data_IF_806483030611
#
_entry.id   IF_806483030611
#
_cell.length_a   1.000
_cell.length_b   1.000
_cell.length_c   1.000
_cell.angle_alpha   90.00
_cell.angle_beta   90.00
_cell.angle_gamma   90.00
#
_symmetry.space_group_name_H-M   'P 1'
#
loop_
_entity.id
_entity.type
_entity.pdbx_description
1 polymer ?
#
# COMPACT_ATOMS: atom_id res chain seq x y z
N UNK A 1 17.56 8.45 4.26
CA UNK A 1 17.60 8.21 2.68
C UNK A 1 19.13 9.42 1.95
N UNK A 2 19.24 10.44 2.60
CA UNK A 2 21.04 10.70 2.57
C UNK A 2 22.17 10.20 2.93
N UNK A 3 22.46 8.79 3.44
CA UNK A 3 23.58 8.85 4.36
C UNK A 3 24.32 7.90 3.39
N UNK A 4 24.70 7.51 2.24
CA UNK A 4 25.25 6.68 1.37
C UNK A 4 25.64 7.33 -0.06
N UNK A 5 26.03 8.56 -0.14
CA UNK A 5 26.71 9.30 -1.27
C UNK A 5 25.57 9.84 -2.56
N UNK A 6 23.98 9.68 -2.69
CA UNK A 6 23.71 9.84 -3.96
C UNK A 6 24.29 11.05 -4.76
N UNK A 7 24.78 11.77 -4.33
CA UNK A 7 25.84 12.97 -4.99
C UNK A 7 26.72 12.52 -6.25
N UNK A 8 27.29 10.85 -5.47
CA UNK A 8 28.34 10.31 -6.80
C UNK A 8 27.54 9.25 -8.00
N UNK A 9 26.28 9.35 -8.15
CA UNK A 9 25.93 8.57 -9.11
C UNK A 9 24.70 9.56 -9.93
N UNK A 10 25.79 10.67 -10.97
CA UNK A 10 25.13 11.63 -11.84
C UNK A 10 24.08 11.24 -12.57
N UNK A 11 24.37 9.83 -13.29
CA UNK A 11 22.77 9.67 -14.12
C UNK A 11 21.83 8.76 -13.28
N UNK A 12 21.78 8.58 -12.73
CA UNK A 12 20.43 8.37 -11.93
C UNK A 12 19.95 9.39 -11.41
N UNK A 13 20.76 10.17 -10.78
CA UNK A 13 20.15 11.60 -10.01
C UNK A 13 19.61 12.43 -11.48
N UNK A 14 20.57 12.79 -12.69
CA UNK A 14 19.61 13.33 -13.82
C UNK A 14 18.70 12.89 -14.00
N UNK A 15 18.46 11.43 -14.38
CA UNK A 15 17.42 10.46 -14.86
C UNK A 15 15.99 11.44 -13.55
N UNK A 16 16.21 11.23 -12.31
CA UNK A 16 15.32 11.54 -11.42
C UNK A 16 14.81 12.46 -11.45
N UNK A 17 15.91 13.75 -11.67
CA UNK A 17 15.26 15.27 -11.94
C UNK A 17 14.37 15.46 -13.02
N UNK A 18 14.80 14.59 -14.14
CA UNK A 18 14.29 14.78 -15.57
C UNK A 18 12.72 14.31 -15.01
N UNK A 19 12.74 13.09 -14.32
CA UNK A 19 11.49 12.64 -13.98
C UNK A 19 10.59 13.20 -12.85
N UNK A 20 10.59 13.33 -12.12
CA UNK A 20 10.50 14.68 -11.08
C UNK A 20 9.89 15.90 -11.70
N UNK A 21 11.10 16.52 -12.60
CA UNK A 21 9.85 18.05 -13.07
C UNK A 21 9.30 17.40 -14.40
N UNK A 22 9.52 16.29 -15.21
CA UNK A 22 7.93 15.60 -15.64
C UNK A 22 6.99 15.58 -15.05
N UNK A 23 6.78 14.40 -13.55
CA UNK A 23 5.45 14.04 -12.55
C UNK A 23 4.94 16.06 -12.35
N UNK A 24 6.29 16.48 -11.91
CA UNK A 24 5.77 17.71 -11.71
C UNK A 24 4.54 18.98 -12.74
N UNK A 25 5.36 18.50 -13.97
CA UNK A 25 4.42 19.38 -15.05
C UNK A 25 5.17 20.36 -15.29
N UNK A 26 6.25 20.40 -15.79
CA UNK A 26 7.37 21.79 -16.20
C UNK A 26 7.50 21.36 -17.60
N UNK A 27 7.37 22.60 -18.31
CA UNK A 27 7.77 22.65 -19.90
C UNK A 27 8.85 22.56 -19.53
N UNK A 28 9.96 21.08 -20.65
CA UNK A 28 9.02 21.14 -21.81
C UNK A 28 8.69 19.70 -21.78
N UNK A 29 8.48 19.26 -20.89
CA UNK A 29 7.98 17.29 -20.53
C UNK A 29 7.06 16.89 -20.75
N UNK A 30 6.60 15.76 -21.41
CA UNK A 30 5.13 15.51 -21.40
C UNK A 30 4.44 15.15 -20.35
N UNK A 31 4.66 15.34 -19.37
CA UNK A 31 3.55 15.35 -17.97
C UNK A 31 2.87 16.92 -18.24
N UNK A 32 3.57 17.73 -18.40
CA UNK A 32 2.84 19.04 -18.70
C UNK A 32 1.53 18.90 -19.75
N UNK A 33 1.76 18.58 -20.57
CA UNK A 33 0.54 18.25 -21.61
C UNK A 33 -0.57 17.39 -20.64
N UNK A 34 -0.46 16.35 -20.06
CA UNK A 34 -1.21 15.54 -19.97
C UNK A 34 -1.81 16.06 -18.79
N UNK A 35 -1.20 16.83 -17.63
CA UNK A 35 -1.94 17.92 -16.72
C UNK A 35 -2.90 19.05 -16.90
N UNK A 36 -1.96 19.48 -18.19
CA UNK A 36 -2.86 20.92 -18.99
C UNK A 36 -4.27 20.14 -19.22
N UNK A 37 -4.10 18.91 -20.38
CA UNK A 37 -5.42 18.22 -20.25
C UNK A 37 -6.75 18.19 -19.44
N UNK A 38 -6.22 17.72 -18.21
CA UNK A 38 -6.97 17.46 -17.22
C UNK A 38 -7.48 18.53 -16.90
N UNK A 39 -6.89 19.49 -16.46
CA UNK A 39 -7.22 20.80 -15.92
C UNK A 39 -7.95 21.49 -17.04
N UNK A 40 -7.76 21.65 -18.16
CA UNK A 40 -8.66 22.41 -18.99
C UNK A 40 -10.13 21.52 -19.39
N UNK A 41 -10.02 20.12 -19.03
CA UNK A 41 -11.17 19.47 -18.43
C UNK A 41 -12.23 19.63 -17.25
N UNK A 42 -11.33 19.90 -16.46
CA UNK A 42 -11.87 20.22 -15.22
C UNK A 42 -11.94 21.68 -15.09
N UNK A 43 -11.97 22.64 -15.50
CA UNK A 43 -12.27 23.92 -15.82
C UNK A 43 -13.81 23.96 -16.67
N UNK A 44 -13.83 23.13 -17.51
CA UNK A 44 -15.66 23.12 -18.33
C UNK A 44 -16.40 22.50 -17.53
N UNK A 45 -16.24 21.95 -15.70
CA UNK A 45 -17.35 21.21 -15.04
C UNK A 45 -17.65 22.27 -14.39
N UNK A 46 -19.24 22.41 -13.72
CA UNK A 46 -19.77 23.53 -13.24
C UNK A 46 -19.21 23.39 -11.98
N UNK A 47 -18.70 22.88 -11.21
CA UNK A 47 -17.87 22.54 -9.78
C UNK A 47 -16.28 23.10 -9.84
N UNK A 48 -16.20 24.22 -9.36
CA UNK A 48 -14.82 24.44 -9.43
C UNK A 48 -14.11 23.84 -7.83
N UNK A 49 -14.40 23.40 -7.46
CA UNK A 49 -13.63 22.69 -5.91
C UNK A 49 -12.89 21.33 -6.89
N UNK A 50 -12.83 20.60 -7.61
CA UNK A 50 -11.90 19.87 -8.24
C UNK A 50 -10.80 20.56 -9.34
N UNK A 51 -11.08 22.24 -9.81
CA UNK A 51 -10.12 22.38 -10.16
C UNK A 51 -8.90 22.72 -9.19
N UNK A 52 -9.41 23.32 -8.03
CA UNK A 52 -8.50 23.70 -6.73
C UNK A 52 -7.84 22.58 -6.41
N UNK A 53 -8.80 21.41 -6.54
CA UNK A 53 -8.17 19.83 -5.73
C UNK A 53 -6.94 19.87 -6.77
N UNK A 54 -7.13 19.83 -8.39
CA UNK A 54 -6.18 19.43 -9.14
C UNK A 54 -4.61 20.64 -8.53
N UNK A 55 -5.28 21.87 -8.89
CA UNK A 55 -4.17 23.19 -8.78
C UNK A 55 -3.34 22.65 -7.34
N UNK A 56 -4.11 22.41 -6.20
CA UNK A 56 -3.22 22.09 -5.00
C UNK A 56 -2.39 20.91 -4.96
N UNK A 57 -2.89 20.00 -5.63
CA UNK A 57 -2.40 18.32 -6.13
C UNK A 57 -1.00 18.29 -6.94
N UNK A 58 -1.28 20.01 -7.34
CA UNK A 58 0.01 19.99 -8.95
C UNK A 58 1.23 21.01 -7.93
N UNK A 59 0.84 22.01 -6.85
CA UNK A 59 1.51 22.35 -6.35
C UNK A 59 2.19 21.45 -5.15
N UNK A 60 1.01 20.35 -4.53
CA UNK A 60 2.12 19.51 -3.62
C UNK A 60 2.98 18.30 -4.22
N UNK A 61 2.36 17.79 -5.20
CA UNK A 61 3.11 16.82 -5.79
C UNK A 61 4.75 17.70 -6.24
N UNK A 62 5.01 19.28 -6.93
CA UNK A 62 5.97 19.49 -7.01
C UNK A 62 6.98 19.61 -5.34
N UNK A 63 6.39 19.91 -4.74
CA UNK A 63 7.14 20.16 -3.40
C UNK A 63 7.81 19.08 -2.62
N UNK A 64 6.40 17.74 -2.67
CA UNK A 64 7.23 16.67 -2.31
C UNK A 64 7.99 15.81 -3.60
N UNK A 65 8.48 15.60 -4.56
CA UNK A 65 9.21 15.13 -5.61
C UNK A 65 10.50 16.17 -5.44
N UNK A 66 10.50 17.03 -4.91
CA UNK A 66 11.44 18.43 -5.38
C UNK A 66 12.66 18.03 -3.53
N UNK A 67 11.10 18.32 -3.00
CA UNK A 67 11.66 18.09 -1.75
C UNK A 67 12.95 16.26 -1.61
N UNK A 68 12.26 15.56 -1.95
CA UNK A 68 13.03 14.18 -1.60
C UNK A 68 14.44 14.13 -2.67
N UNK A 69 14.61 14.93 -3.82
CA UNK A 69 15.81 15.13 -4.33
C UNK A 69 16.49 16.34 -4.11
N UNK A 70 16.37 17.43 -3.48
CA UNK A 70 17.43 18.10 -2.70
C UNK A 70 17.79 17.49 -1.29
N UNK A 71 16.96 16.26 -0.42
CA UNK A 71 17.54 15.82 0.18
C UNK A 71 18.46 14.88 0.08
N UNK A 72 18.65 14.32 -1.03
CA UNK A 72 19.70 13.80 -1.36
C UNK A 72 20.79 14.34 -1.79
N UNK A 73 20.48 15.29 -2.51
CA UNK A 73 21.48 15.82 -3.55
C UNK A 73 22.42 16.94 -2.58
N UNK A 74 21.56 17.42 -1.46
CA UNK A 74 22.38 18.28 -0.34
C UNK A 74 21.75 17.75 0.68
N UNK A 75 22.46 16.63 1.39
CA UNK A 75 22.83 16.10 2.80
C UNK A 75 22.62 17.09 3.78
N UNK A 76 21.96 17.29 4.79
CA UNK A 76 22.75 17.89 6.16
C UNK A 76 23.63 17.03 6.57
N UNK A 77 24.87 17.62 6.97
CA UNK A 77 25.35 17.43 7.70
C UNK A 77 24.91 16.88 9.26
N UNK A 78 24.00 16.13 9.40
CA UNK A 78 23.71 15.69 10.91
C UNK A 78 24.72 14.89 11.44
N UNK A 79 25.42 16.27 12.32
CA UNK A 79 26.40 15.04 13.32
C UNK A 79 25.29 14.68 14.40
N UNK A 80 25.25 13.18 14.21
CA UNK A 80 24.94 12.32 15.48
C UNK A 80 25.88 11.44 15.28
N UNK A 81 25.84 11.08 16.74
CA UNK A 81 27.56 10.53 17.27
C UNK A 81 27.01 8.77 16.96
N UNK A 82 28.15 8.45 16.58
CA UNK A 82 28.55 7.02 16.37
C UNK A 82 27.66 5.75 17.36
N UNK A 83 26.83 5.41 17.02
CA UNK A 83 26.15 4.18 17.59
C UNK A 83 26.91 2.92 16.65
N UNK A 84 27.43 2.47 17.10
CA UNK A 84 27.99 1.32 16.23
C UNK A 84 27.22 0.04 15.98
N UNK A 85 26.99 -0.01 14.75
CA UNK A 85 26.56 -1.90 14.05
C UNK A 85 27.42 -2.02 12.95
N UNK A 86 27.73 -3.05 13.35
CA UNK A 86 28.76 -4.23 12.01
C UNK A 86 27.83 -3.87 10.85
N UNK A 87 29.16 -3.52 9.76
CA UNK A 87 29.00 -3.97 8.59
C UNK A 87 29.75 -3.81 8.03
N UNK A 88 30.96 -4.82 7.64
CA UNK A 88 32.64 -4.62 7.51
C UNK A 88 32.28 -5.20 5.36
N UNK A 89 32.93 -3.99 5.02
CA UNK A 89 32.71 -3.91 3.77
C UNK A 89 33.42 -2.92 3.08
N UNK A 90 34.77 -2.43 3.38
CA UNK A 90 35.47 -1.43 2.75
C UNK A 90 36.06 -2.51 1.65
N UNK A 91 35.98 -1.55 0.14
CA UNK A 91 36.94 -1.17 -0.89
C UNK A 91 37.84 -2.53 -1.11
N UNK A 92 36.97 -2.69 -2.14
CA UNK A 92 37.80 -3.59 -3.15
C UNK A 92 36.51 -4.71 -4.01
N UNK A 93 36.52 -3.40 -5.05
CA UNK A 93 36.12 -4.04 -6.92
C UNK A 93 35.50 -3.23 -7.65
N UNK A 94 36.31 -2.13 -7.96
CA UNK A 94 35.80 -0.65 -8.97
C UNK A 94 35.64 -1.16 -10.05
N UNK A 95 35.78 -2.83 -10.56
CA UNK A 95 35.55 -3.09 -11.93
C UNK A 95 34.02 -3.67 -11.93
N UNK A 96 33.40 -4.27 -11.15
CA UNK A 96 32.30 -4.98 -10.74
C UNK A 96 31.05 -4.13 -10.68
N UNK A 97 31.14 -2.87 -10.03
CA UNK A 97 29.66 -1.94 -10.09
C UNK A 97 29.90 -0.84 -11.05
N UNK A 98 30.77 -0.99 -11.94
CA UNK A 98 30.69 0.10 -13.31
C UNK A 98 29.78 -1.05 -14.04
N UNK A 99 29.95 -2.19 -14.11
CA UNK A 99 28.61 -2.55 -15.23
C UNK A 99 26.98 -2.94 -14.60
N UNK A 100 27.20 -2.93 -13.38
CA UNK A 100 25.81 -3.03 -12.72
C UNK A 100 24.95 -1.58 -13.29
N UNK A 101 25.87 -0.27 -12.68
CA UNK A 101 25.36 0.95 -12.82
C UNK A 101 25.46 1.34 -14.24
N UNK A 102 25.52 0.79 -15.14
CA UNK A 102 25.54 0.87 -16.67
C UNK A 102 24.07 0.16 -16.80
N UNK A 103 24.17 -1.42 -16.69
CA UNK A 103 22.91 -1.98 -17.31
C UNK A 103 21.75 -1.10 -16.57
N UNK A 104 21.88 -0.75 -14.87
CA UNK A 104 20.57 0.21 -14.46
C UNK A 104 20.22 1.33 -14.84
N UNK A 105 21.91 2.17 -15.68
CA UNK A 105 21.64 3.37 -16.06
C UNK A 105 20.68 3.40 -17.37
N UNK A 106 20.66 2.13 -18.49
CA UNK A 106 19.91 2.08 -19.88
C UNK A 106 18.96 2.33 -19.51
N UNK A 107 18.31 1.64 -19.08
CA UNK A 107 16.59 1.42 -18.40
C UNK A 107 16.38 3.33 -18.52
N UNK A 108 17.00 3.94 -17.30
CA UNK A 108 16.44 4.98 -16.67
C UNK A 108 16.34 5.98 -18.23
N UNK A 109 17.82 6.11 -18.79
CA UNK A 109 18.19 6.80 -20.09
C UNK A 109 17.33 6.58 -21.06
N UNK A 110 16.58 5.51 -21.43
CA UNK A 110 15.46 5.39 -22.23
C UNK A 110 14.36 6.12 -21.82
N UNK A 111 13.91 5.79 -20.46
CA UNK A 111 12.76 6.49 -20.02
C UNK A 111 12.45 7.96 -20.02
N UNK A 112 13.53 8.43 -19.68
CA UNK A 112 13.89 9.85 -19.54
C UNK A 112 13.91 10.42 -20.89
N UNK A 113 14.82 9.72 -21.77
CA UNK A 113 14.67 9.98 -23.15
C UNK A 113 13.41 10.53 -24.25
N UNK A 114 12.55 9.04 -23.61
CA UNK A 114 11.02 8.82 -24.12
C UNK A 114 10.15 10.10 -23.56
N UNK A 115 10.28 10.11 -22.22
CA UNK A 115 9.50 11.44 -21.75
C UNK A 115 9.53 12.69 -22.28
N UNK A 116 11.13 13.35 -22.66
CA UNK A 116 11.30 14.02 -22.99
C UNK A 116 10.73 14.44 -24.70
N UNK A 117 10.93 13.40 -25.61
CA UNK A 117 10.36 13.02 -26.64
C UNK A 117 9.04 13.62 -26.93
N UNK A 118 8.32 12.36 -26.12
CA UNK A 118 6.98 13.06 -26.14
C UNK A 118 6.55 14.36 -25.68
N UNK A 119 7.12 15.09 -24.96
CA UNK A 119 6.81 16.45 -24.53
C UNK A 119 7.34 17.11 -25.69
N UNK A 120 8.03 16.96 -26.51
CA UNK A 120 8.23 17.86 -27.67
C UNK A 120 7.44 17.25 -28.99
N UNK A 121 6.56 16.20 -29.04
CA UNK A 121 5.69 15.66 -29.85
C UNK A 121 4.32 16.10 -28.99
N UNK A 122 4.22 17.37 -28.84
CA UNK A 122 2.98 18.05 -27.97
C UNK A 122 1.52 17.62 -29.22
N UNK A 123 1.33 18.29 -30.76
CA UNK A 123 0.30 18.11 -31.40
C UNK A 123 -0.57 16.61 -31.58
N UNK A 124 0.63 15.48 -31.52
CA UNK A 124 0.05 14.40 -31.83
C UNK A 124 -0.73 13.85 -30.55
N UNK A 125 0.56 13.85 -29.28
CA UNK A 125 -0.43 13.89 -28.19
C UNK A 125 -1.35 13.73 -27.88
N UNK A 126 -1.58 15.34 -27.52
CA UNK A 126 -2.97 16.51 -27.29
C UNK A 126 -4.22 15.45 -28.68
N UNK A 127 -4.18 15.59 -29.92
CA UNK A 127 -4.82 15.10 -30.67
C UNK A 127 -5.55 13.40 -30.28
N UNK A 128 -4.14 12.63 -29.72
CA UNK A 128 -4.45 11.16 -29.23
C UNK A 128 -5.85 11.01 -27.93
N UNK A 129 -4.65 11.95 -27.14
CA UNK A 129 -5.65 11.77 -25.75
C UNK A 129 -7.13 12.66 -25.70
N UNK A 130 -6.98 13.76 -26.90
CA UNK A 130 -8.66 14.39 -26.33
C UNK A 130 -9.35 13.36 -27.83
N UNK A 131 -9.02 12.46 -29.26
CA UNK A 131 -9.79 11.95 -29.92
C UNK A 131 -9.89 10.60 -29.08
N UNK A 132 -9.57 10.16 -28.46
CA UNK A 132 -9.91 8.68 -28.02
C UNK A 132 -11.26 8.71 -26.18
N UNK A 133 -11.21 9.77 -26.13
CA UNK A 133 -11.85 9.92 -24.61
C UNK A 133 -13.15 10.73 -25.06
N UNK A 134 -13.37 10.27 -26.20
CA UNK A 134 -14.83 10.91 -26.44
C UNK A 134 -16.15 11.35 -25.76
N UNK A 135 -15.89 12.61 -26.22
CA UNK A 135 -17.09 14.23 -25.77
C UNK A 135 -16.59 14.98 -24.71
N UNK A 136 -15.43 15.92 -25.25
CA UNK A 136 -15.24 17.77 -25.46
C UNK A 136 -15.69 17.89 -26.45
N UNK A 137 -16.50 18.14 -27.34
CA UNK A 137 -16.42 19.16 -28.27
C UNK A 137 -16.23 20.23 -27.95
N UNK A 138 -15.14 20.91 -28.36
CA UNK A 138 -15.03 22.57 -28.77
C UNK A 138 -14.98 22.78 -27.35
N UNK A 139 -13.43 23.23 -26.57
CA UNK A 139 -13.05 24.12 -26.11
C UNK A 139 -12.05 24.30 -26.62
N UNK A 140 -12.43 25.41 -27.65
CA UNK A 140 -11.08 25.77 -28.50
C UNK A 140 -10.69 26.84 -27.79
N UNK A 141 -8.96 27.03 -27.83
CA UNK A 141 -8.06 27.14 -26.99
C UNK A 141 -7.86 28.97 -27.35
N UNK A 142 -8.82 29.31 -26.30
CA UNK A 142 -8.87 30.82 -26.38
C UNK A 142 -9.52 31.57 -24.70
N UNK A 143 -9.70 30.47 -24.13
CA UNK A 143 -10.56 30.74 -22.72
C UNK A 143 -9.85 30.16 -21.41
N UNK A 144 -8.38 29.75 -21.54
CA UNK A 144 -7.49 29.04 -20.51
C UNK A 144 -6.19 29.10 -20.54
N UNK A 145 -6.04 29.89 -20.65
CA UNK A 145 -4.36 30.33 -21.24
C UNK A 145 -3.65 30.82 -19.80
N UNK A 146 -5.12 31.48 -18.82
CA UNK A 146 -4.12 31.69 -17.30
C UNK A 146 -4.49 30.90 -16.57
N UNK A 147 -4.79 29.52 -16.59
CA UNK A 147 -4.96 28.29 -15.68
C UNK A 147 -3.32 27.20 -16.26
N UNK A 148 -2.42 27.50 -17.54
CA UNK A 148 -1.19 27.38 -17.93
C UNK A 148 -0.41 28.72 -16.90
N UNK A 149 -0.91 29.70 -17.05
CA UNK A 149 0.32 30.50 -16.08
C UNK A 149 0.33 29.92 -14.92
N UNK A 150 -1.16 29.76 -14.14
CA UNK A 150 -1.10 29.33 -12.71
C UNK A 150 -0.58 28.28 -12.35
N UNK A 151 -0.85 27.03 -13.38
CA UNK A 151 -0.76 25.61 -13.15
C UNK A 151 1.16 25.83 -12.86
N UNK A 152 1.62 26.13 -13.67
CA UNK A 152 2.93 26.27 -14.03
C UNK A 152 3.38 27.30 -12.56
N UNK A 153 3.18 28.36 -12.42
CA UNK A 153 3.50 29.43 -11.59
C UNK A 153 3.36 28.52 -10.20
N UNK A 154 2.47 27.45 -10.21
CA UNK A 154 2.13 26.61 -8.43
C UNK A 154 3.45 25.78 -8.69
N UNK A 155 3.44 25.00 -9.67
CA UNK A 155 4.42 24.07 -9.92
C UNK A 155 5.76 24.60 -9.70
N UNK A 156 6.10 25.62 -10.29
CA UNK A 156 7.56 26.47 -9.86
C UNK A 156 7.63 27.14 -8.10
N UNK A 157 6.13 27.82 -7.89
CA UNK A 157 6.61 27.83 -6.16
C UNK A 157 7.02 26.69 -5.32
N UNK A 158 6.45 25.58 -5.77
CA UNK A 158 6.18 23.91 -5.05
C UNK A 158 7.93 23.92 -4.96
N UNK A 159 8.62 24.01 -6.23
CA UNK A 159 9.80 23.57 -6.33
C UNK A 159 10.69 24.68 -6.00
N UNK A 160 10.07 26.23 -5.58
CA UNK A 160 11.21 27.23 -5.34
C UNK A 160 10.98 27.09 -3.74
N UNK A 161 9.81 26.70 -3.06
CA UNK A 161 10.01 26.10 -1.53
C UNK A 161 10.63 25.57 -1.13
N UNK A 162 10.13 24.02 -1.74
CA UNK A 162 11.25 22.97 -1.57
C UNK A 162 12.92 23.31 -1.69
N UNK A 163 13.26 24.35 -2.74
CA UNK A 163 14.66 24.83 -2.63
C UNK A 163 14.75 25.38 -1.29
N UNK A 164 13.65 26.38 -1.48
CA UNK A 164 14.40 27.05 0.20
C UNK A 164 14.33 26.53 1.91
N UNK A 165 13.87 25.68 1.31
CA UNK A 165 13.46 24.61 2.76
C UNK A 165 14.73 23.41 2.83
N UNK A 166 14.83 22.68 2.02
CA UNK A 166 15.78 22.12 1.96
C UNK A 166 16.98 21.97 0.96
N UNK A 167 17.37 22.80 0.10
CA UNK A 167 18.25 22.73 -1.19
C UNK A 167 19.41 23.98 -0.55
N UNK A 168 18.62 24.99 -0.10
CA UNK A 168 19.44 26.14 0.39
C UNK A 168 20.81 25.81 1.14
N UNK A 169 21.77 26.63 0.99
CA UNK A 169 22.84 25.84 2.18
C UNK A 169 22.62 26.42 3.38
N UNK A 170 22.49 25.46 4.21
CA UNK A 170 22.35 25.98 5.74
C UNK A 170 20.64 25.75 6.04
N UNK A 171 19.89 25.26 5.08
CA UNK A 171 18.97 24.86 5.25
C UNK A 171 18.63 24.11 6.40
N UNK A 172 17.79 24.21 7.61
CA UNK A 172 17.47 23.28 8.16
C UNK A 172 16.79 21.81 8.02
N UNK A 173 16.09 21.68 7.06
CA UNK A 173 14.95 20.59 6.62
C UNK A 173 14.05 20.04 7.22
N UNK A 174 13.43 21.01 7.65
CA UNK A 174 12.26 21.04 8.46
C UNK A 174 11.34 21.90 7.72
N UNK A 175 10.32 20.77 7.02
CA UNK A 175 9.70 21.47 6.23
C UNK A 175 8.09 22.27 7.20
N UNK A 176 7.52 23.32 6.49
CA UNK A 176 6.38 23.61 6.82
C UNK A 176 5.22 22.44 7.90
N UNK A 177 5.20 21.60 7.44
CA UNK A 177 4.44 20.25 7.77
C UNK A 177 4.67 19.43 9.65
N UNK A 178 6.23 19.73 9.22
CA UNK A 178 6.85 19.27 10.61
C UNK A 178 6.80 20.10 11.82
N UNK A 179 6.41 21.39 11.17
CA UNK A 179 6.74 22.58 12.44
C UNK A 179 5.59 22.15 13.58
N UNK A 180 4.33 21.94 12.68
CA UNK A 180 3.15 21.57 13.45
C UNK A 180 3.04 20.22 14.14
N UNK A 181 3.68 20.06 15.63
CA UNK A 181 3.11 18.72 15.94
C UNK A 181 2.00 17.82 15.54
N UNK A 182 1.07 18.39 15.44
CA UNK A 182 -0.97 17.45 15.28
C UNK A 182 -0.94 17.07 14.28
N UNK A 183 -0.16 17.80 13.15
CA UNK A 183 -0.65 17.83 11.48
C UNK A 183 0.69 16.71 11.39
N UNK A 184 2.20 16.86 11.68
CA UNK A 184 3.19 15.56 11.41
C UNK A 184 2.28 14.14 12.19
N UNK A 185 1.97 14.45 13.34
CA UNK A 185 1.90 13.17 13.85
C UNK A 185 0.65 12.79 12.66
N UNK A 186 -0.34 13.23 12.37
CA UNK A 186 -1.49 12.83 11.22
C UNK A 186 -0.97 12.05 10.29
N UNK A 187 0.07 12.98 9.47
CA UNK A 187 1.04 12.49 8.17
C UNK A 187 2.16 11.48 8.42
N UNK A 188 2.35 11.00 9.52
CA UNK A 188 3.17 10.21 9.94
C UNK A 188 3.10 9.05 10.67
N UNK A 189 1.25 8.87 10.92
CA UNK A 189 0.44 7.92 11.18
C UNK A 189 0.14 7.18 10.06
N UNK A 190 0.16 8.07 8.80
CA UNK A 190 -0.26 7.15 7.73
C UNK A 190 -1.79 7.70 7.36
N UNK A 191 -2.62 9.05 8.12
CA UNK A 191 -3.41 9.42 8.37
C UNK A 191 -4.45 8.20 9.48
N UNK A 192 -3.86 7.73 10.31
CA UNK A 192 -4.63 6.91 11.04
C UNK A 192 -5.14 5.73 10.42
N UNK A 193 -4.99 5.42 9.19
CA UNK A 193 -5.77 4.85 8.40
C UNK A 193 -5.37 3.35 8.52
N UNK A 194 -4.18 2.99 8.86
CA UNK A 194 -3.29 1.71 9.19
C UNK A 194 -4.28 1.22 10.77
N UNK A 195 -4.25 2.16 11.83
CA UNK A 195 -4.64 2.01 13.04
C UNK A 195 -5.95 1.70 12.64
N UNK A 196 -7.21 2.08 12.04
CA UNK A 196 -8.21 2.29 11.90
C UNK A 196 -8.18 1.00 11.41
N UNK A 197 -7.43 -0.11 10.25
CA UNK A 197 -7.79 -1.34 9.71
C UNK A 197 -6.96 -2.23 10.88
N UNK A 198 -6.29 -2.05 11.47
CA UNK A 198 -6.19 -2.88 12.73
C UNK A 198 -6.81 -3.07 13.61
N UNK A 199 -7.55 -2.27 14.13
CA UNK A 199 -8.93 -1.61 14.74
C UNK A 199 -10.11 -2.40 14.40
N UNK A 200 -10.14 -2.41 13.13
CA UNK A 200 -11.60 -2.95 12.59
C UNK A 200 -11.22 -4.57 12.40
N UNK A 201 -10.33 -5.01 12.15
CA UNK A 201 -9.29 -6.42 12.11
C UNK A 201 -9.69 -7.04 13.67
N UNK A 202 -9.14 -6.49 14.41
CA UNK A 202 -8.98 -7.29 15.73
C UNK A 202 -10.26 -7.14 16.08
N UNK A 203 -10.76 -6.16 16.33
CA UNK A 203 -11.94 -6.34 17.17
C UNK A 203 -13.29 -6.80 16.34
N UNK A 204 -13.47 -6.65 15.07
CA UNK A 204 -14.79 -7.33 14.73
C UNK A 204 -14.14 -8.76 13.88
N UNK A 205 -13.24 -8.92 13.31
CA UNK A 205 -12.76 -10.14 12.59
C UNK A 205 -12.22 -10.97 13.39
N UNK A 206 -11.39 -10.93 14.22
CA UNK A 206 -10.70 -11.46 15.39
C UNK A 206 -11.96 -11.52 16.63
N UNK A 207 -12.14 -10.45 17.04
CA UNK A 207 -12.97 -10.16 18.82
C UNK A 207 -14.34 -11.30 18.12
N UNK A 208 -15.31 -10.92 17.08
CA UNK A 208 -16.47 -11.53 16.75
C UNK A 208 -16.09 -12.73 16.07
N UNK A 209 -15.96 -12.89 14.83
CA UNK A 209 -16.12 -14.01 14.04
C UNK A 209 -14.94 -15.03 14.17
N UNK A 210 -13.49 -14.76 14.37
CA UNK A 210 -12.92 -15.90 14.89
C UNK A 210 -12.97 -16.27 16.48
N UNK A 211 -14.03 -16.09 17.10
CA UNK A 211 -14.39 -16.20 18.18
C UNK A 211 -15.72 -17.14 18.12
N UNK A 212 -16.41 -16.45 17.50
CA UNK A 212 -17.59 -17.38 17.19
C UNK A 212 -17.18 -18.74 16.64
N UNK A 213 -16.29 -18.77 16.03
CA UNK A 213 -16.01 -20.21 14.97
C UNK A 213 -15.24 -21.25 15.67
N UNK A 214 -14.55 -20.57 16.90
CA UNK A 214 -13.78 -21.51 17.83
C UNK A 214 -14.49 -21.56 18.79
N UNK A 215 -15.93 -21.00 19.04
CA UNK A 215 -16.74 -21.68 20.12
C UNK A 215 -17.76 -22.72 19.48
N UNK A 216 -18.02 -22.08 18.15
CA UNK A 216 -18.47 -23.41 17.35
C UNK A 216 -18.00 -24.97 17.29
N UNK A 217 -16.64 -24.89 16.86
CA UNK A 217 -15.82 -25.74 17.07
C UNK A 217 -15.55 -26.74 18.37
N UNK A 218 -15.11 -25.74 19.17
CA UNK A 218 -15.15 -26.43 20.74
C UNK A 218 -16.45 -27.24 21.10
N UNK A 219 -17.77 -26.69 21.10
CA UNK A 219 -18.94 -26.54 21.32
C UNK A 219 -19.80 -27.82 20.66
N UNK A 220 -19.69 -27.75 19.36
CA UNK A 220 -20.52 -28.42 18.43
C UNK A 220 -19.68 -29.79 17.79
N UNK A 221 -18.30 -29.39 17.48
CA UNK A 221 -17.97 -30.48 16.90
C UNK A 221 -17.02 -31.58 17.80
N UNK A 222 -16.26 -31.02 18.80
CA UNK A 222 -15.39 -31.43 20.25
C UNK A 222 -16.61 -32.09 20.48
N UNK A 223 -17.72 -31.50 21.55
CA UNK A 223 -19.04 -32.05 22.14
C UNK A 223 -19.71 -32.66 21.86
N UNK A 224 -20.16 -33.19 20.27
CA UNK A 224 -20.14 -33.85 19.55
C UNK A 224 -19.76 -35.44 19.95
N UNK A 225 -18.06 -35.32 19.36
CA UNK A 225 -17.42 -36.14 19.25
C UNK A 225 -17.08 -36.94 20.33
N UNK A 226 -17.25 -36.15 21.85
CA UNK A 226 -17.01 -36.42 22.95
C UNK A 226 -18.41 -36.96 23.46
N UNK A 227 -19.29 -36.65 22.75
CA UNK A 227 -20.79 -36.35 23.05
C UNK A 227 -21.15 -38.47 23.14
N UNK A 228 -20.42 -38.88 21.65
CA UNK A 228 -20.33 -40.51 21.27
C UNK A 228 -19.86 -40.60 22.33
N UNK A 229 -18.29 -40.75 22.45
CA UNK A 229 -17.77 -41.13 23.60
C UNK A 229 -18.23 -41.80 24.52
N UNK A 230 -18.53 -40.69 25.46
CA UNK A 230 -19.69 -40.82 26.25
C UNK A 230 -20.50 -42.01 26.36
N UNK A 231 -21.18 -41.83 25.25
CA UNK A 231 -22.05 -42.93 24.95
C UNK A 231 -22.21 -44.32 25.00
N UNK A 232 -20.76 -44.27 24.16
CA UNK A 232 -20.07 -45.42 24.08
C UNK A 232 -19.73 -46.61 25.96
N UNK A 233 -19.19 -45.61 26.16
CA UNK A 233 -19.01 -45.85 27.72
C UNK A 233 -19.88 -46.37 28.73
N UNK A 234 -21.10 -45.34 28.77
CA UNK A 234 -22.24 -45.80 29.10
C UNK A 234 -23.07 -46.48 28.98
N UNK A 235 -23.31 -47.15 27.59
CA UNK A 235 -23.98 -48.16 27.04
C UNK A 235 -23.38 -49.23 27.51
N UNK A 236 -21.69 -49.44 27.87
CA UNK A 236 -20.69 -50.47 27.70
C UNK A 236 -20.98 -50.31 29.36
N UNK A 237 -20.99 -49.41 30.42
CA UNK A 237 -21.39 -49.54 31.93
C UNK A 237 -22.73 -50.34 31.91
N UNK A 238 -23.55 -50.01 31.11
CA UNK A 238 -25.17 -50.15 31.81
C UNK A 238 -25.14 -51.96 30.95
N UNK A 239 -24.57 -52.60 30.08
CA UNK A 239 -24.60 -53.67 29.52
C UNK A 239 -23.48 -54.27 30.80
N UNK A 240 -22.70 -54.19 31.38
CA UNK A 240 -21.95 -54.37 32.66
C UNK A 240 -22.66 -54.86 33.78
N UNK A 241 -23.75 -53.64 33.89
CA UNK A 241 -24.68 -53.67 35.43
C UNK A 241 -25.52 -55.10 34.99
N UNK A 242 -26.29 -55.61 33.94
CA UNK A 242 -27.18 -56.40 33.51
C UNK A 242 -26.20 -57.65 33.25
N UNK A 243 -24.82 -57.99 33.26
CA UNK A 243 -24.34 -58.57 33.43
C UNK A 243 -23.69 -59.17 35.09
N UNK A 244 -24.64 -59.17 36.11
CA UNK A 244 -23.78 -59.35 37.12
C UNK A 244 -24.05 -60.64 37.99
N UNK A 245 -22.60 -60.87 38.40
CA UNK A 245 -22.18 -62.15 38.76
C UNK A 245 -23.49 -63.74 39.37
N UNK A 246 -24.25 -63.05 39.57
CA UNK A 246 -25.47 -63.69 40.18
C UNK A 246 -26.01 -64.60 38.58
N UNK A 247 -24.94 -65.58 39.34
CA UNK A 247 -25.75 -67.12 38.51
C UNK A 247 -27.22 -67.43 38.82
N UNK A 248 -28.06 -66.86 39.44
CA UNK A 248 -29.85 -67.06 38.76
C UNK A 248 -30.27 -66.24 38.05
N UNK A 249 -29.88 -64.93 38.09
CA UNK A 249 -30.10 -63.93 36.56
C UNK A 249 -29.98 -64.75 35.85
N UNK A 250 -28.54 -64.78 35.32
CA UNK A 250 -27.88 -65.34 33.87
C UNK A 250 -28.76 -66.63 34.05
N UNK A 251 -29.09 -67.36 34.59
CA UNK A 251 -30.21 -68.43 33.71
C UNK A 251 -31.55 -68.44 33.54
N UNK A 252 -31.87 -67.43 34.38
CA UNK A 252 -33.06 -66.88 34.03
C UNK A 252 -32.94 -66.50 32.96
N UNK A 253 -32.61 -65.56 32.26
CA UNK A 253 -31.97 -64.88 31.02
C UNK A 253 -31.82 -65.59 30.17
N UNK A 254 -30.88 -66.96 30.41
CA UNK A 254 -30.89 -68.28 29.09
C UNK A 254 -32.34 -68.90 29.22
N UNK A 255 -32.82 -69.10 30.20
CA UNK A 255 -33.96 -69.68 30.07
C UNK A 255 -35.27 -69.10 29.00
N UNK A 256 -35.47 -67.75 29.57
CA UNK A 256 -36.49 -66.52 28.78
C UNK A 256 -35.61 -66.19 27.09
N UNK A 257 -34.40 -66.56 26.64
CA UNK A 257 -34.10 -66.34 25.94
C UNK A 257 -34.29 -67.50 24.78
N UNK A 258 -34.14 -68.74 25.31
CA UNK A 258 -34.33 -70.22 24.73
C UNK A 258 -36.20 -70.13 24.13
N UNK A 259 -36.98 -69.38 25.82
CA UNK A 259 -38.11 -70.21 25.55
C UNK A 259 -38.40 -69.00 24.05
N UNK A 260 -38.39 -67.88 24.07
CA UNK A 260 -38.69 -67.03 23.03
C UNK A 260 -38.36 -67.47 21.58
N UNK A 261 -36.97 -67.74 21.26
CA UNK A 261 -36.43 -68.30 20.40
C UNK A 261 -37.16 -69.95 19.27
N UNK A 262 -37.72 -70.80 20.98
CA UNK A 262 -38.65 -71.82 20.37
C UNK A 262 -39.88 -71.12 20.00
N UNK A 263 -40.59 -69.77 20.59
CA UNK A 263 -41.75 -69.06 20.30
C UNK A 263 -41.65 -68.96 18.56
N UNK A 264 -40.28 -68.32 18.28
CA UNK A 264 -40.36 -67.85 17.28
C UNK A 264 -39.98 -68.77 16.21
N UNK A 265 -39.10 -69.98 16.75
CA UNK A 265 -39.65 -70.95 15.52
C UNK A 265 -40.98 -72.23 15.08
N UNK A 266 -41.14 -71.94 16.28
CA UNK A 266 -43.16 -72.42 16.53
C UNK A 266 -44.24 -71.56 15.99
N UNK A 267 -44.03 -70.43 16.07
CA UNK A 267 -44.92 -70.05 15.52
C UNK A 267 -44.48 -68.58 14.45
#
# INVERSE_FOLDING_TARGET
IGRQGGRGLTIPMVCMTLGAAALSGLPPFSGFFSKEAIMGGLAGLHNPIWLWGGLLGAFLTAYYSFRLIFLILFPSKIKEPHHGEHGGHGHGDDHHHAGLYWVMAWPLIILATVTLVLGLFQTPLENFLVAHHGGAEGHGGGHHAWLLYVAVGLALSGVGLAWLEFGRKGASQVGFVERMEPVKTLFAERWYIDHFYRLFLDYVIYGIFSNLFTRNDRQVIDGGIDGIGRATVGGGRMLSFLQSGMLQYNLMVMFAVLALVALYFFF
#
